data_IF_420979142680
#
_entry.id   IF_420979142680
#
_cell.length_a   1.000
_cell.length_b   1.000
_cell.length_c   1.000
_cell.angle_alpha   90.00
_cell.angle_beta   90.00
_cell.angle_gamma   90.00
#
_symmetry.space_group_name_H-M   'P 1'
#
loop_
_entity.id
_entity.type
_entity.pdbx_description
1 polymer ?
#
# COMPACT_ATOMS: atom_id res chain seq x y z
N UNK A 1 -8.85 -16.29 9.85
CA UNK A 1 -9.25 -14.83 9.39
C UNK A 1 -8.50 -14.27 7.73
N UNK A 2 -8.77 -13.73 7.38
CA UNK A 2 -8.12 -13.57 5.87
C UNK A 2 -8.18 -11.90 5.87
N UNK A 3 -6.87 -11.70 5.39
CA UNK A 3 -6.06 -10.12 5.01
C UNK A 3 -6.29 -9.69 3.97
N UNK A 4 -6.84 -8.15 3.27
CA UNK A 4 -6.91 -7.30 2.63
C UNK A 4 -6.24 -6.45 2.14
N UNK A 5 -5.32 -6.41 0.82
CA UNK A 5 -4.56 -5.18 0.89
C UNK A 5 -5.01 -4.54 -0.42
N UNK A 6 -5.32 -3.40 0.06
CA UNK A 6 -6.52 -2.44 -0.86
C UNK A 6 -5.33 -1.73 -1.53
N UNK A 7 -5.47 -1.21 -3.02
CA UNK A 7 -4.75 -0.43 -3.60
C UNK A 7 -5.74 1.03 -3.78
N UNK A 8 -4.90 2.24 -3.68
CA UNK A 8 -5.75 3.45 -3.95
C UNK A 8 -4.49 4.30 -4.66
N UNK A 9 -5.20 5.56 -5.37
CA UNK A 9 -4.90 6.00 -6.16
C UNK A 9 -4.87 7.79 -5.58
N UNK A 10 -4.04 8.61 -5.10
CA UNK A 10 -4.10 10.00 -4.65
C UNK A 10 -2.78 10.67 -4.37
N UNK A 11 -2.23 11.50 -4.72
CA UNK A 11 -1.50 12.96 -4.58
C UNK A 11 -1.05 12.20 -2.67
N UNK A 12 0.09 11.57 -2.24
CA UNK A 12 0.17 11.36 -1.04
C UNK A 12 0.17 12.78 -0.21
N UNK A 13 0.63 13.81 -0.46
CA UNK A 13 0.85 14.81 -0.17
C UNK A 13 -0.54 15.67 -0.04
N UNK A 14 -2.00 15.39 -0.90
CA UNK A 14 -3.23 15.91 -0.86
C UNK A 14 -3.71 14.83 0.61
N UNK A 15 -3.65 13.95 0.53
CA UNK A 15 -4.08 12.76 1.68
C UNK A 15 -3.42 12.95 3.34
N UNK A 16 -1.78 13.99 3.19
CA UNK A 16 -1.50 13.84 4.52
C UNK A 16 -2.30 15.28 4.98
N UNK A 17 -2.07 16.62 4.07
CA UNK A 17 -2.94 17.22 4.00
C UNK A 17 -4.05 17.25 4.92
N UNK A 18 -5.05 16.77 4.40
CA UNK A 18 -6.60 16.39 4.82
C UNK A 18 -6.11 16.05 6.25
N UNK A 19 -5.31 14.86 6.10
CA UNK A 19 -5.45 14.41 7.75
C UNK A 19 -5.42 15.13 8.60
N UNK A 20 -4.10 16.03 8.53
CA UNK A 20 -3.62 16.74 9.42
C UNK A 20 -4.91 18.14 9.50
N UNK A 21 -5.47 18.61 8.52
CA UNK A 21 -6.87 19.13 8.68
C UNK A 21 -8.03 18.79 9.28
N UNK A 22 -8.17 17.13 9.16
CA UNK A 22 -9.02 16.40 10.11
C UNK A 22 -8.67 16.01 11.51
N UNK A 23 -7.06 16.94 12.38
CA UNK A 23 -6.77 16.48 13.59
C UNK A 23 -5.95 15.12 13.32
N UNK A 24 -5.97 14.45 12.45
CA UNK A 24 -5.96 13.04 12.66
C UNK A 24 -4.19 13.01 12.56
N UNK A 25 -3.16 14.14 11.85
CA UNK A 25 -1.98 14.27 11.77
C UNK A 25 -1.20 13.99 12.84
N UNK A 26 0.29 13.79 12.84
CA UNK A 26 1.07 13.55 14.71
C UNK A 26 0.94 13.18 15.58
N UNK A 27 -0.33 12.09 15.24
CA UNK A 27 -0.95 11.46 16.64
C UNK A 27 0.00 10.10 16.87
N UNK A 28 1.25 9.54 16.43
CA UNK A 28 1.92 9.15 16.51
C UNK A 28 1.09 7.31 16.26
N UNK A 29 1.68 6.66 17.44
CA UNK A 29 0.25 5.17 17.01
C UNK A 29 -1.46 5.52 17.11
N UNK A 30 -1.76 5.36 16.45
CA UNK A 30 -3.36 5.53 16.34
C UNK A 30 -4.30 4.45 17.00
N UNK A 31 -5.29 5.13 17.68
CA UNK A 31 -6.54 3.81 18.38
C UNK A 31 -7.14 3.40 17.38
N UNK A 32 -7.87 2.89 17.60
CA UNK A 32 -8.96 1.82 16.74
C UNK A 32 -9.94 2.97 15.89
N UNK A 33 -10.30 4.09 16.79
CA UNK A 33 -11.43 5.18 16.20
C UNK A 33 -10.91 6.13 15.22
N UNK A 34 -8.90 6.56 15.78
CA UNK A 34 -8.37 7.11 14.26
C UNK A 34 -7.63 6.34 13.37
N UNK A 35 -7.66 4.55 13.59
CA UNK A 35 -7.21 3.91 12.64
C UNK A 35 -8.56 3.94 11.18
N UNK A 36 -9.50 3.74 12.04
CA UNK A 36 -10.72 3.78 10.91
C UNK A 36 -11.12 5.44 10.34
N UNK A 37 -10.84 6.32 10.81
CA UNK A 37 -10.69 7.71 10.34
C UNK A 37 -9.96 7.94 9.64
N UNK A 38 -8.33 7.22 9.49
CA UNK A 38 -8.07 7.67 8.48
C UNK A 38 -8.03 6.65 7.14
N UNK A 39 -8.70 5.32 7.66
CA UNK A 39 -9.19 4.73 5.98
C UNK A 39 -10.27 5.35 5.84
N UNK A 40 -11.23 5.65 6.70
CA UNK A 40 -12.33 6.53 5.76
C UNK A 40 -11.62 7.89 5.12
N UNK A 41 -10.43 8.79 5.60
CA UNK A 41 -10.42 9.77 4.57
C UNK A 41 -9.59 9.37 3.19
N UNK A 42 -8.94 8.02 3.42
CA UNK A 42 -8.48 7.30 2.12
C UNK A 42 -9.48 7.10 1.03
N UNK A 43 -10.57 6.43 1.57
CA UNK A 43 -11.82 5.67 0.99
C UNK A 43 -12.94 7.29 0.12
N UNK A 44 -12.64 8.57 0.61
CA UNK A 44 -12.94 9.36 0.51
C UNK A 44 -12.68 10.45 -0.41
N UNK A 45 -11.38 10.69 -0.22
CA UNK A 45 -10.09 11.35 -1.41
C UNK A 45 -9.97 10.64 -2.34
N UNK A 46 -9.30 9.10 -2.22
CA UNK A 46 -8.54 8.21 -3.06
C UNK A 46 -9.54 7.68 -4.24
N UNK A 47 -8.63 7.39 -4.99
CA UNK A 47 -9.52 6.49 -6.44
C UNK A 47 -9.05 5.15 -6.51
N UNK A 48 -10.52 4.29 -5.88
CA UNK A 48 -10.27 2.81 -5.69
C UNK A 48 -9.69 2.23 -7.01
N UNK A 49 -8.39 1.09 -7.24
CA UNK A 49 -8.22 0.67 -8.31
C UNK A 49 -8.15 -0.62 -7.94
N UNK A 50 -7.55 -1.64 -6.58
CA UNK A 50 -7.98 -2.76 -6.90
C UNK A 50 -7.47 -3.57 -5.32
N UNK A 51 -7.89 -4.62 -5.37
CA UNK A 51 -7.57 -5.18 -3.83
C UNK A 51 -7.14 -6.52 -4.19
N UNK A 52 -5.88 -7.15 -3.47
CA UNK A 52 -5.79 -8.84 -3.28
C UNK A 52 -5.89 -9.27 -1.72
N UNK A 53 -6.20 -10.64 -1.66
CA UNK A 53 -7.06 -11.32 -0.42
C UNK A 53 -6.12 -12.14 -0.25
N UNK A 54 -5.60 -12.49 0.95
CA UNK A 54 -4.92 -13.83 1.45
C UNK A 54 -5.18 -14.71 2.44
N UNK A 55 -5.06 -15.68 3.07
CA UNK A 55 -5.11 -15.96 4.22
C UNK A 55 -4.48 -15.67 5.34
N UNK A 56 -4.54 -15.73 6.59
CA UNK A 56 -3.87 -15.52 7.83
C UNK A 56 -2.84 -16.03 8.10
N UNK A 57 -2.90 -17.54 7.48
CA UNK A 57 -1.42 -18.05 7.48
C UNK A 57 -0.53 -17.43 6.91
N UNK A 58 -0.62 -16.57 5.97
CA UNK A 58 -0.16 -16.16 5.01
C UNK A 58 0.69 -14.63 4.93
N UNK A 59 0.11 -14.05 6.45
CA UNK A 59 0.10 -12.17 6.13
C UNK A 59 1.72 -11.70 6.21
N UNK A 60 2.44 -12.55 6.72
CA UNK A 60 4.21 -12.82 7.68
C UNK A 60 4.65 -13.23 6.30
N UNK A 61 4.75 -13.93 5.39
CA UNK A 61 4.71 -14.37 3.72
C UNK A 61 4.34 -13.30 2.91
N UNK A 62 3.00 -12.92 2.79
CA UNK A 62 2.76 -11.99 1.99
C UNK A 62 3.30 -10.46 1.58
N UNK A 63 4.10 -10.02 3.39
CA UNK A 63 4.98 -8.49 4.00
C UNK A 63 6.42 -9.03 3.21
N UNK A 64 6.77 -10.36 4.37
CA UNK A 64 8.37 -10.38 3.85
C UNK A 64 8.52 -11.14 2.96
N UNK A 65 7.81 -12.28 2.25
CA UNK A 65 8.64 -12.70 1.12
C UNK A 65 8.22 -12.42 -0.20
N UNK A 66 6.50 -12.75 -0.41
CA UNK A 66 6.02 -12.17 -1.77
C UNK A 66 6.48 -11.02 -2.25
N UNK A 67 6.22 -9.93 -1.52
CA UNK A 67 6.23 -8.12 -1.79
C UNK A 67 8.13 -8.23 -2.24
N UNK A 68 8.67 -8.70 -1.21
CA UNK A 68 10.10 -8.72 -1.28
C UNK A 68 10.97 -9.19 -2.21
N UNK A 69 10.25 -10.41 -2.99
CA UNK A 69 11.18 -11.16 -3.61
C UNK A 69 10.21 -10.08 -5.10
N UNK A 70 9.18 -9.94 -5.32
CA UNK A 70 8.72 -9.22 -6.52
C UNK A 70 9.58 -7.93 -6.66
N UNK A 71 9.34 -7.07 -5.25
CA UNK A 71 9.25 -5.40 -5.73
C UNK A 71 10.75 -5.09 -4.84
N UNK A 72 11.34 -6.38 -4.16
CA UNK A 72 12.34 -5.19 -3.19
C UNK A 72 11.86 -4.80 -2.24
N UNK A 73 12.81 -5.28 -0.88
CA UNK A 73 12.77 -4.77 0.81
C UNK A 73 12.10 -3.62 0.68
N UNK A 74 12.71 -2.52 0.22
CA UNK A 74 12.16 -0.97 0.30
C UNK A 74 11.12 -0.66 0.10
N UNK A 75 10.53 -1.10 -1.46
CA UNK A 75 9.21 -0.60 -1.67
C UNK A 75 8.01 -1.81 -1.42
N UNK A 76 8.33 -2.87 -0.99
CA UNK A 76 7.96 -3.91 0.19
C UNK A 76 7.44 -3.58 1.45
N UNK A 77 8.31 -2.68 2.00
CA UNK A 77 8.29 -1.56 3.65
C UNK A 77 7.23 -0.83 3.43
N UNK A 78 7.54 -0.11 2.38
CA UNK A 78 6.75 1.25 2.21
C UNK A 78 5.33 1.00 2.02
N UNK A 79 4.73 -0.09 1.01
CA UNK A 79 3.53 -0.60 0.70
C UNK A 79 2.89 -0.91 1.79
N UNK A 80 3.44 -1.30 3.07
CA UNK A 80 2.87 -1.81 4.28
C UNK A 80 2.56 -1.36 5.26
N UNK A 81 3.30 -0.27 5.97
CA UNK A 81 3.48 0.29 6.96
C UNK A 81 3.86 1.36 6.91
N UNK A 82 4.42 2.15 5.51
CA UNK A 82 4.83 3.20 5.82
C UNK A 82 3.94 4.42 6.53
N UNK A 83 4.61 5.47 7.39
CA UNK A 83 4.32 6.39 8.47
C UNK A 83 3.75 7.55 7.14
N UNK A 84 2.66 8.17 7.55
CA UNK A 84 2.13 8.95 6.69
C UNK A 84 1.40 10.18 7.84
N UNK A 85 1.63 11.28 7.50
CA UNK A 85 1.00 12.67 8.17
C UNK A 85 1.75 12.27 9.53
N UNK A 86 3.09 11.95 10.59
CA UNK A 86 3.03 11.73 11.78
C UNK A 86 2.13 10.75 12.33
N UNK A 87 1.61 9.24 11.71
CA UNK A 87 1.19 8.61 12.02
C UNK A 87 1.75 7.21 12.05
N UNK A 88 2.25 6.12 12.92
CA UNK A 88 3.06 5.08 13.18
C UNK A 88 2.11 4.00 13.40
N UNK A 89 2.05 3.11 12.21
CA UNK A 89 1.22 1.51 12.11
C UNK A 89 2.11 0.57 12.64
N UNK A 90 1.52 -0.19 13.62
CA UNK A 90 2.15 -1.56 14.18
C UNK A 90 1.02 -2.78 14.13
N UNK A 91 -0.70 -2.29 14.31
CA UNK A 91 -1.67 -2.53 14.42
C UNK A 91 -2.76 -2.74 12.77
N UNK A 92 -3.59 -3.85 12.55
CA UNK A 92 -4.23 -3.60 11.25
C UNK A 92 -5.70 -2.46 11.98
N UNK A 93 -6.23 -1.97 10.67
CA UNK A 93 -5.46 -1.44 9.28
C UNK A 93 -4.01 -0.62 9.67
N UNK A 94 -3.33 -1.01 8.79
CA UNK A 94 -2.63 0.22 8.50
C UNK A 94 -2.20 0.10 7.14
N UNK A 95 -1.50 1.54 7.00
CA UNK A 95 -1.19 2.30 5.65
C UNK A 95 0.09 2.67 4.89
N UNK A 96 0.14 1.77 3.89
CA UNK A 96 1.53 2.08 3.02
C UNK A 96 1.14 3.33 2.19
N UNK A 97 2.18 3.21 1.74
CA UNK A 97 2.40 4.54 0.32
C UNK A 97 3.79 4.46 -0.44
N UNK A 98 3.62 4.77 -1.99
CA UNK A 98 5.14 4.74 -2.51
C UNK A 98 4.77 6.06 -3.31
N UNK A 99 5.72 6.83 -3.40
CA UNK A 99 5.08 8.10 -4.81
C UNK A 99 5.47 7.24 -6.07
N UNK A 100 5.03 8.29 -7.34
CA UNK A 100 4.91 8.11 -8.81
C UNK A 100 6.66 7.65 -8.77
N UNK A 101 7.28 8.67 -8.03
CA UNK A 101 8.92 8.65 -8.56
C UNK A 101 9.60 7.18 -8.23
N UNK A 102 8.78 7.05 -6.70
CA UNK A 102 10.01 5.77 -6.19
C UNK A 102 9.17 4.30 -6.66
N UNK A 103 8.46 4.21 -7.11
CA UNK A 103 7.39 3.75 -8.28
C UNK A 103 8.65 3.36 -9.64
N UNK A 104 8.39 4.42 -10.48
CA UNK A 104 9.60 4.64 -11.29
C UNK A 104 11.11 3.65 -10.97
N UNK A 105 11.56 4.16 -9.96
CA UNK A 105 12.73 4.00 -9.60
C UNK A 105 12.93 2.13 -9.49
N UNK A 106 11.76 1.95 -8.65
CA UNK A 106 11.82 0.63 -8.18
C UNK A 106 11.60 -0.42 -9.70
N UNK A 107 10.44 0.05 -10.38
CA UNK A 107 10.15 -0.66 -11.45
C UNK A 107 11.39 -0.36 -12.25
N UNK A 108 12.38 0.22 -12.89
CA UNK A 108 13.51 0.60 -13.74
C UNK A 108 14.50 -0.54 -13.94
N UNK A 109 14.59 -1.10 -14.55
CA UNK A 109 15.30 -2.80 -14.65
C UNK A 109 14.84 -3.78 -13.68
N UNK A 110 13.51 -3.77 -13.69
CA UNK A 110 12.80 -4.73 -12.53
C UNK A 110 12.55 -5.81 -13.90
N UNK A 111 13.35 -7.07 -13.52
CA UNK A 111 13.06 -8.36 -14.30
C UNK A 111 11.32 -8.51 -14.02
N UNK A 112 10.86 -9.30 -14.95
CA UNK A 112 9.32 -9.64 -14.79
C UNK A 112 9.23 -10.37 -13.40
N UNK A 113 8.38 -10.02 -12.41
CA UNK A 113 8.79 -10.15 -11.35
C UNK A 113 7.47 -11.55 -10.88
N UNK A 114 6.86 -11.92 -11.73
CA UNK A 114 5.96 -13.18 -11.96
C UNK A 114 6.66 -14.51 -12.84
N UNK A 115 8.18 -14.09 -13.15
CA UNK A 115 8.72 -15.33 -14.20
C UNK A 115 8.90 -16.95 -13.45
N UNK A 116 9.10 -16.42 -11.75
CA UNK A 116 9.71 -17.55 -11.24
C UNK A 116 8.68 -18.14 -9.81
N UNK A 117 7.41 -17.19 -10.06
CA UNK A 117 6.89 -17.57 -9.04
C UNK A 117 5.56 -18.79 -9.69
N UNK A 118 4.79 -19.38 -8.42
CA UNK A 118 3.41 -20.20 -8.40
C UNK A 118 1.92 -18.95 -9.39
N UNK A 119 1.00 -19.71 -10.18
CA UNK A 119 0.00 -19.58 -10.29
C UNK A 119 -1.06 -18.33 -9.56
N UNK A 120 -0.82 -18.73 -8.54
CA UNK A 120 -1.97 -18.21 -7.30
C UNK A 120 -0.72 -16.71 -6.99
N UNK A 121 0.37 -16.87 -6.35
CA UNK A 121 1.14 -15.65 -6.44
C UNK A 121 1.48 -14.56 -7.33
N UNK A 122 1.80 -15.76 -8.83
CA UNK A 122 1.59 -14.70 -9.90
C UNK A 122 0.40 -13.59 -9.97
N UNK A 123 -1.05 -14.33 -10.12
CA UNK A 123 -1.70 -13.60 -9.81
C UNK A 123 -2.19 -12.09 -8.82
N UNK A 124 -1.50 -11.92 -7.61
CA UNK A 124 -1.45 -11.51 -6.90
C UNK A 124 -0.41 -10.48 -7.12
N UNK A 125 0.55 -10.85 -7.64
CA UNK A 125 2.30 -9.44 -8.08
C UNK A 125 1.35 -9.08 -9.58
N UNK A 126 0.97 -9.65 -10.28
CA UNK A 126 -0.08 -8.90 -11.36
C UNK A 126 -0.94 -8.11 -11.04
N UNK A 127 -1.49 -8.55 -10.45
CA UNK A 127 -2.50 -7.35 -9.91
C UNK A 127 -1.81 -6.24 -8.96
N UNK A 128 -1.18 -6.17 -8.09
CA UNK A 128 -0.20 -5.19 -7.37
C UNK A 128 0.26 -4.17 -8.38
N UNK A 129 1.13 -5.16 -9.77
CA UNK A 129 1.38 -4.60 -11.15
C UNK A 129 0.72 -3.64 -11.70
N UNK A 130 -0.62 -4.29 -11.83
CA UNK A 130 -1.61 -3.74 -12.65
C UNK A 130 -1.86 -1.96 -11.68
N UNK A 131 -2.01 -1.83 -10.55
CA UNK A 131 -2.26 -0.83 -9.22
C UNK A 131 -0.77 0.05 -9.86
N UNK A 132 0.05 -0.46 -9.69
CA UNK A 132 0.95 0.44 -10.05
C UNK A 132 1.05 1.16 -11.29
N UNK A 133 1.12 0.08 -12.14
CA UNK A 133 1.27 0.97 -13.54
C UNK A 133 0.05 1.80 -14.22
N UNK A 134 -1.16 1.91 -13.30
CA UNK A 134 -2.55 2.73 -13.11
C UNK A 134 -1.79 3.99 -12.67
N UNK A 135 -1.01 4.18 -11.64
CA UNK A 135 -0.94 5.34 -10.94
C UNK A 135 0.47 6.00 -11.58
N UNK A 136 1.50 4.83 -12.43
CA UNK A 136 2.30 5.62 -13.31
C UNK A 136 1.88 6.17 -14.46
N UNK A 137 0.81 5.52 -15.29
CA UNK A 137 0.13 6.50 -16.26
C UNK A 137 -0.53 7.77 -15.80
N UNK A 138 -1.08 7.32 -14.76
CA UNK A 138 -2.14 8.57 -14.47
C UNK A 138 -1.18 9.80 -13.78
N UNK A 139 0.45 9.75 -13.58
CA UNK A 139 0.88 10.82 -12.78
C UNK A 139 0.75 10.92 -11.05
N UNK A 140 0.62 9.50 -10.87
CA UNK A 140 -0.41 9.48 -9.13
C UNK A 140 0.47 9.06 -8.52
N UNK A 141 0.67 9.04 -7.02
CA UNK A 141 0.82 8.18 -5.66
C UNK A 141 -0.06 7.17 -5.85
N UNK A 142 0.59 5.86 -5.29
CA UNK A 142 -0.07 4.49 -4.66
C UNK A 142 -0.04 4.52 -3.16
N UNK A 143 -1.53 4.56 -2.83
CA UNK A 143 -1.76 4.36 -1.29
C UNK A 143 -2.05 3.25 -0.73
N UNK A 144 -1.66 2.00 0.10
CA UNK A 144 -2.77 1.29 0.10
C UNK A 144 -3.22 0.58 1.76
N UNK A 145 -4.14 0.17 1.61
CA UNK A 145 -5.12 -0.22 3.06
C UNK A 145 -4.71 -1.68 3.10
N UNK A 146 -4.29 -1.95 4.83
CA UNK A 146 -3.89 -3.23 4.68
C UNK A 146 -5.15 -3.61 5.99
N UNK A 147 -5.79 -4.46 5.84
CA UNK A 147 -7.12 -4.62 6.96
C UNK A 147 -6.74 -5.94 6.75
#
# INVERSE_FOLDING_TARGET
MSYVMQFWSVPVQQLTDRLRADGLGDIGRPDDDAARAVVAAVEEEATFLDSVQHGSSGGSWFRNELLTDAFGEDLADHLVDRDLAGIVWDEYPSIGWATNEELRAALDGLSDPTDELDEEDAEIVETILAAIRTVLDCGTDLVTVYT
#
